data_IF_113672593895
#
_entry.id   IF_113672593895
#
_cell.length_a   1.000
_cell.length_b   1.000
_cell.length_c   1.000
_cell.angle_alpha   90.00
_cell.angle_beta   90.00
_cell.angle_gamma   90.00
#
_symmetry.space_group_name_H-M   'P 1'
#
loop_
_entity.id
_entity.type
_entity.pdbx_description
1 polymer ?
#
# COMPACT_ATOMS: atom_id res chain seq x y z
N UNK A 1 44.88 31.58 32.09
CA UNK A 1 43.29 31.94 31.23
C UNK A 1 42.56 30.93 31.00
N UNK A 2 41.56 30.25 31.88
CA UNK A 2 40.88 29.39 31.73
C UNK A 2 39.92 29.61 31.03
N UNK A 3 39.70 29.03 29.22
CA UNK A 3 38.79 29.45 28.91
C UNK A 3 37.61 28.74 29.36
N UNK A 4 36.45 29.91 29.65
CA UNK A 4 35.04 29.66 29.69
C UNK A 4 34.63 28.55 28.70
N UNK A 5 34.66 27.21 28.26
CA UNK A 5 33.28 26.91 27.49
C UNK A 5 31.89 27.37 27.99
N UNK A 6 31.60 28.37 27.17
CA UNK A 6 30.26 28.35 27.49
C UNK A 6 29.37 27.57 26.98
N UNK A 7 28.39 26.71 27.46
CA UNK A 7 27.64 25.65 27.08
C UNK A 7 26.42 26.28 26.67
N UNK A 8 26.85 27.05 25.79
CA UNK A 8 25.27 27.42 24.52
C UNK A 8 25.89 26.98 23.04
N UNK A 9 27.19 26.12 23.17
CA UNK A 9 27.27 26.15 21.18
C UNK A 9 27.19 24.30 21.19
N UNK A 10 26.53 23.82 21.97
CA UNK A 10 26.03 22.38 21.42
C UNK A 10 24.97 23.26 20.75
N UNK A 11 24.76 23.45 19.43
CA UNK A 11 24.20 23.20 18.60
C UNK A 11 22.93 22.62 18.77
N UNK A 12 21.73 23.47 19.34
CA UNK A 12 20.21 22.86 19.39
C UNK A 12 19.93 22.47 18.28
N UNK A 13 20.22 21.07 17.58
CA UNK A 13 19.93 20.05 16.80
C UNK A 13 18.40 20.12 17.10
N UNK A 14 17.52 20.96 16.30
CA UNK A 14 16.45 21.26 16.33
C UNK A 14 15.09 19.96 15.53
N UNK A 15 15.13 19.24 16.73
CA UNK A 15 14.74 17.83 16.71
C UNK A 15 13.31 18.17 15.94
N UNK A 16 13.24 17.47 15.12
CA UNK A 16 11.98 17.71 13.92
C UNK A 16 11.66 16.62 14.52
N UNK A 17 9.83 17.18 14.94
CA UNK A 17 8.59 16.36 15.32
C UNK A 17 7.96 15.68 14.28
N UNK A 18 7.03 14.84 14.01
CA UNK A 18 6.40 14.24 12.92
C UNK A 18 5.17 15.34 12.85
N UNK A 19 4.61 16.24 13.15
CA UNK A 19 3.88 17.53 12.80
C UNK A 19 5.03 18.20 11.89
N UNK A 20 5.85 18.77 12.28
CA UNK A 20 7.02 19.86 11.77
C UNK A 20 7.18 18.91 10.62
N UNK A 21 7.63 17.56 10.36
CA UNK A 21 7.74 16.94 9.56
C UNK A 21 6.35 16.77 8.22
N UNK A 22 5.20 16.48 8.52
CA UNK A 22 4.34 16.43 8.02
C UNK A 22 3.69 17.80 7.46
N UNK A 23 4.25 18.59 8.15
CA UNK A 23 3.81 20.08 7.46
C UNK A 23 4.66 20.45 6.48
N UNK A 24 5.79 20.17 6.95
CA UNK A 24 6.99 20.14 5.41
C UNK A 24 6.68 19.59 4.21
N UNK A 25 6.47 18.53 4.46
CA UNK A 25 5.90 17.33 3.26
C UNK A 25 5.05 18.27 2.42
N UNK A 26 3.49 18.95 3.24
CA UNK A 26 2.74 19.32 2.85
C UNK A 26 2.31 20.39 2.32
N UNK A 27 3.42 21.52 2.21
CA UNK A 27 3.91 22.45 1.81
C UNK A 27 4.98 22.44 0.52
N UNK A 28 5.53 21.26 0.26
CA UNK A 28 5.99 20.93 -0.65
C UNK A 28 5.38 20.05 -1.67
N UNK A 29 4.55 19.69 -1.26
CA UNK A 29 3.63 18.80 -2.41
C UNK A 29 2.46 20.07 -2.54
N UNK A 30 1.89 20.86 -1.86
CA UNK A 30 0.97 22.24 -2.23
C UNK A 30 2.10 23.01 -3.28
N UNK A 31 3.18 23.38 -3.26
CA UNK A 31 3.80 23.83 -4.16
C UNK A 31 3.86 23.41 -5.30
N UNK A 32 3.95 21.93 -5.52
CA UNK A 32 4.16 21.07 -6.79
C UNK A 32 2.68 20.71 -7.23
N UNK A 33 1.72 21.72 -6.69
CA UNK A 33 -0.11 21.51 -7.51
C UNK A 33 -0.77 19.99 -6.71
N UNK A 34 0.11 19.38 -6.06
CA UNK A 34 -0.80 18.42 -5.62
C UNK A 34 -2.13 18.36 -4.49
N UNK A 35 -3.31 18.77 -5.09
CA UNK A 35 -4.43 18.83 -4.19
C UNK A 35 -4.61 17.99 -3.00
N UNK A 36 -4.11 16.56 -2.46
CA UNK A 36 -4.47 15.81 -1.19
C UNK A 36 -2.83 16.14 -0.83
N UNK A 37 -2.03 17.74 -0.71
CA UNK A 37 -0.76 17.49 -0.24
C UNK A 37 -1.31 16.90 1.16
N UNK A 38 -2.03 17.62 2.35
CA UNK A 38 -1.98 17.46 3.70
C UNK A 38 -2.02 15.76 3.73
N UNK A 39 -2.97 15.42 3.91
CA UNK A 39 -3.49 13.82 3.55
C UNK A 39 -2.09 12.86 2.57
N UNK A 40 -1.79 13.21 1.34
CA UNK A 40 0.00 12.72 0.87
C UNK A 40 1.02 12.62 1.82
N UNK A 41 0.93 13.37 2.94
CA UNK A 41 1.97 14.05 3.60
C UNK A 41 2.02 13.52 5.24
N UNK A 42 0.72 13.33 5.74
CA UNK A 42 0.19 11.66 6.80
C UNK A 42 0.36 10.66 5.90
N UNK A 43 0.20 10.07 5.10
CA UNK A 43 -0.40 9.03 5.04
C UNK A 43 1.20 7.99 4.34
N UNK A 44 2.40 9.41 3.94
CA UNK A 44 3.81 8.84 3.51
C UNK A 44 4.53 8.53 4.71
N UNK A 45 4.16 9.50 5.91
CA UNK A 45 4.82 9.39 7.36
C UNK A 45 4.29 8.28 7.88
N UNK A 46 2.77 8.58 8.14
CA UNK A 46 2.45 7.36 8.97
C UNK A 46 2.99 5.51 8.01
N UNK A 47 2.78 5.46 6.69
CA UNK A 47 3.50 4.71 6.21
C UNK A 47 4.91 4.28 6.59
N UNK A 48 5.76 4.83 6.48
CA UNK A 48 7.04 5.26 6.78
C UNK A 48 7.14 4.20 8.42
N UNK A 49 6.35 5.03 9.46
CA UNK A 49 6.81 4.14 10.99
C UNK A 49 5.76 3.47 11.03
N UNK A 50 5.12 2.67 10.56
CA UNK A 50 4.38 1.47 10.55
C UNK A 50 3.08 1.95 11.21
N UNK A 51 2.38 2.84 11.50
CA UNK A 51 1.27 3.24 11.63
C UNK A 51 0.00 3.62 10.67
N UNK A 52 -1.03 3.77 11.86
CA UNK A 52 -2.25 4.29 10.61
C UNK A 52 -2.20 5.57 10.89
N UNK A 53 -2.37 6.00 10.21
CA UNK A 53 -2.72 7.85 10.22
C UNK A 53 -3.58 8.24 11.01
N UNK A 54 -4.69 7.46 11.56
CA UNK A 54 -5.11 8.17 13.36
C UNK A 54 -4.01 8.00 14.01
N UNK A 55 -3.25 6.88 14.16
CA UNK A 55 -2.24 7.05 15.43
C UNK A 55 -1.44 7.79 15.06
N UNK A 56 -0.95 8.34 14.05
CA UNK A 56 0.07 9.46 13.94
C UNK A 56 -0.47 10.60 14.41
N UNK A 57 -1.51 11.07 14.12
CA UNK A 57 -2.63 12.28 14.64
C UNK A 57 -2.33 12.58 15.87
N UNK A 58 -2.61 11.20 16.57
CA UNK A 58 -2.94 11.34 18.25
C UNK A 58 -1.50 11.51 18.80
N UNK A 59 -0.33 10.77 18.06
CA UNK A 59 0.83 11.08 18.84
C UNK A 59 1.88 11.61 17.71
N UNK A 60 2.46 13.23 17.89
CA UNK A 60 2.60 14.00 16.87
C UNK A 60 3.78 14.40 17.58
N UNK A 61 4.46 13.98 18.89
CA UNK A 61 5.26 14.97 20.20
C UNK A 61 6.43 13.35 19.84
N UNK A 62 6.69 12.93 19.46
CA UNK A 62 7.98 12.12 19.51
C UNK A 62 9.21 12.75 18.84
N UNK A 63 10.66 12.04 18.78
CA UNK A 63 11.63 11.92 17.88
C UNK A 63 11.67 11.75 16.86
N UNK A 64 11.88 11.73 15.71
CA UNK A 64 12.38 11.56 14.67
C UNK A 64 13.69 11.07 14.08
N UNK A 65 13.99 10.13 14.00
CA UNK A 65 15.75 9.77 13.47
C UNK A 65 16.08 10.40 11.96
N UNK A 66 17.30 10.38 11.87
CA UNK A 66 17.82 10.95 11.17
C UNK A 66 17.42 10.19 9.21
N UNK A 67 17.44 8.70 9.77
CA UNK A 67 17.21 7.72 8.40
C UNK A 67 15.49 7.81 8.22
N UNK A 68 15.09 8.03 9.02
CA UNK A 68 13.02 8.38 8.99
C UNK A 68 12.67 9.70 7.78
N UNK A 69 13.27 10.36 8.07
CA UNK A 69 13.50 11.84 7.87
C UNK A 69 13.64 12.29 6.33
N UNK A 70 14.90 11.28 5.89
CA UNK A 70 15.67 11.19 4.81
C UNK A 70 14.43 10.45 3.86
N UNK A 71 13.91 9.10 4.72
CA UNK A 71 13.13 8.74 3.69
C UNK A 71 11.96 9.36 3.28
N UNK A 72 11.58 9.88 4.16
CA UNK A 72 10.07 10.87 3.84
C UNK A 72 10.41 11.30 3.10
N UNK A 73 11.78 12.52 2.99
CA UNK A 73 12.15 14.01 2.03
C UNK A 73 12.00 12.79 0.36
N UNK A 74 12.80 11.52 0.65
CA UNK A 74 12.93 11.03 -0.81
C UNK A 74 11.00 10.50 -1.42
N UNK A 75 10.54 10.15 -0.53
CA UNK A 75 9.09 10.02 -0.76
C UNK A 75 8.21 11.13 -1.14
N UNK A 76 8.28 12.28 -0.35
CA UNK A 76 7.75 12.95 -0.86
C UNK A 76 8.05 14.02 -2.18
N UNK A 77 9.04 13.52 -2.32
CA UNK A 77 10.13 14.15 -3.51
C UNK A 77 9.18 13.31 -4.49
N UNK A 78 9.40 12.27 -4.63
CA UNK A 78 8.80 10.64 -5.64
C UNK A 78 7.40 11.22 -5.71
N UNK A 79 6.43 11.84 -4.63
CA UNK A 79 5.27 11.99 -4.74
C UNK A 79 4.51 13.21 -5.56
N UNK A 80 5.89 14.77 -5.32
CA UNK A 80 5.52 15.76 -5.85
C UNK A 80 6.20 16.19 -7.13
N UNK A 81 7.47 15.74 -7.11
CA UNK A 81 8.05 15.98 -8.96
C UNK A 81 7.51 14.62 -9.82
N UNK A 82 7.61 13.64 -9.34
CA UNK A 82 7.20 12.34 -10.17
C UNK A 82 5.84 11.97 -10.29
N UNK A 83 4.88 12.34 -9.63
CA UNK A 83 3.45 12.61 -9.47
C UNK A 83 3.20 10.52 -9.14
N UNK A 84 4.40 10.26 -8.58
CA UNK A 84 4.00 8.61 -8.39
C UNK A 84 3.05 8.47 -7.38
N UNK A 85 1.77 7.60 -7.11
CA UNK A 85 0.51 6.95 -6.53
C UNK A 85 1.93 6.82 -5.03
N UNK A 86 0.85 7.11 -4.23
CA UNK A 86 1.14 6.66 -2.86
C UNK A 86 1.23 5.11 -2.63
N UNK A 87 0.23 4.85 -3.27
CA UNK A 87 0.36 2.92 -3.12
C UNK A 87 1.74 2.36 -3.54
N UNK A 88 2.36 2.74 -5.13
CA UNK A 88 3.30 2.77 -4.73
C UNK A 88 4.66 3.13 -4.15
N UNK A 89 4.77 4.39 -3.74
CA UNK A 89 5.54 4.71 -2.82
C UNK A 89 5.73 3.67 -1.68
N UNK A 90 4.32 3.63 -0.77
CA UNK A 90 4.31 2.58 0.07
C UNK A 90 4.59 1.55 0.51
N UNK A 91 4.58 0.80 -1.37
CA UNK A 91 4.17 -0.97 -1.99
C UNK A 91 3.07 -0.90 -0.67
N UNK A 92 2.03 -0.58 -1.01
CA UNK A 92 0.79 -1.07 0.13
C UNK A 92 -0.13 -0.39 -0.88
N UNK A 93 -1.67 -1.22 -0.92
CA UNK A 93 -3.07 -0.68 -0.81
C UNK A 93 -3.91 -1.45 -0.15
N UNK A 94 -4.55 -0.67 0.55
CA UNK A 94 -5.67 -1.19 1.41
C UNK A 94 -6.87 -1.65 0.00
N UNK A 95 -7.81 -2.70 0.32
CA UNK A 95 -8.85 -3.24 -0.73
C UNK A 95 -9.98 -4.17 -0.02
N UNK A 96 -10.88 -3.75 0.58
CA UNK A 96 -11.72 -4.96 1.24
C UNK A 96 -11.73 -4.80 2.45
N UNK A 97 -10.78 -4.19 3.29
CA UNK A 97 -10.46 -4.08 4.70
C UNK A 97 -8.93 -5.33 4.68
N UNK A 98 -8.24 -5.20 3.23
CA UNK A 98 -7.14 -6.26 2.99
C UNK A 98 -6.03 -5.43 3.06
N UNK A 99 -4.99 -6.24 3.37
CA UNK A 99 -3.79 -4.92 2.83
C UNK A 99 -3.22 -5.80 1.60
N UNK A 100 -2.75 -5.59 0.45
CA UNK A 100 -2.57 -5.77 -0.44
C UNK A 100 -0.57 -5.18 -0.97
N UNK A 101 -0.07 -5.98 -1.00
CA UNK A 101 1.21 -5.53 -1.69
C UNK A 101 1.36 -4.99 -3.18
N UNK A 102 1.51 -3.98 -3.67
CA UNK A 102 1.30 -3.26 -5.03
C UNK A 102 2.77 -2.98 -5.34
N UNK A 103 2.96 -2.77 -6.50
CA UNK A 103 4.70 -2.34 -7.36
C UNK A 103 4.22 -1.76 -8.69
N UNK A 104 4.81 -0.97 -9.16
CA UNK A 104 4.94 -0.63 -10.51
C UNK A 104 4.34 -1.31 -11.31
N UNK A 105 4.02 -0.92 -12.48
CA UNK A 105 3.59 -2.30 -13.37
C UNK A 105 2.75 -2.98 -13.06
N UNK A 106 1.71 -3.39 -11.89
CA UNK A 106 0.67 -3.77 -11.19
C UNK A 106 -0.46 -2.56 -11.38
N UNK A 107 -1.64 -2.77 -11.54
CA UNK A 107 -2.65 -1.77 -11.13
C UNK A 107 -3.31 -1.55 -9.88
N UNK A 108 -3.35 -0.63 -9.48
CA UNK A 108 -3.75 -0.45 -7.76
C UNK A 108 -5.17 -0.55 -7.58
N UNK A 109 -5.57 -1.49 -6.86
CA UNK A 109 -7.04 -1.87 -6.99
C UNK A 109 -7.36 -0.46 -6.75
N UNK A 110 -9.08 -0.73 -7.44
CA UNK A 110 -9.82 0.72 -7.21
C UNK A 110 -10.88 0.30 -6.67
N UNK A 111 -11.22 1.43 -5.59
CA UNK A 111 -12.71 1.32 -4.84
C UNK A 111 -13.51 0.82 -5.56
N UNK A 112 -14.06 1.36 -6.81
CA UNK A 112 -15.28 0.68 -7.42
C UNK A 112 -15.34 -0.83 -7.55
N UNK A 113 -13.97 -1.41 -7.13
CA UNK A 113 -13.72 -2.87 -7.51
C UNK A 113 -14.57 -3.96 -6.31
N UNK A 114 -14.55 -2.81 -5.14
CA UNK A 114 -14.75 -3.10 -3.96
C UNK A 114 -16.64 -3.64 -4.41
N UNK A 115 -17.21 -2.80 -4.99
CA UNK A 115 -18.90 -3.62 -5.48
C UNK A 115 -18.66 -5.12 -6.35
N UNK A 116 -18.44 -5.30 -6.95
CA UNK A 116 -18.19 -6.33 -7.66
C UNK A 116 -17.92 -7.30 -6.49
N UNK A 117 -16.71 -7.46 -5.62
CA UNK A 117 -16.74 -8.42 -4.72
C UNK A 117 -17.79 -8.22 -3.53
N UNK A 118 -18.74 -7.26 -3.15
CA UNK A 118 -19.75 -7.36 -2.52
C UNK A 118 -20.93 -8.23 -3.22
N UNK A 119 -21.14 -7.52 -4.72
CA UNK A 119 -22.25 -8.17 -5.05
C UNK A 119 -22.24 -9.95 -5.29
N UNK A 120 -20.95 -10.47 -5.49
CA UNK A 120 -20.34 -11.81 -6.13
C UNK A 120 -20.62 -12.31 -4.62
N UNK A 121 -20.07 -11.84 -2.85
CA UNK A 121 -20.27 -12.29 -2.16
C UNK A 121 -21.49 -12.90 -1.57
N UNK A 122 -21.96 -11.69 -2.16
CA UNK A 122 -24.05 -11.64 -1.28
C UNK A 122 -24.14 -12.76 -2.32
N UNK A 123 -24.40 -13.38 -3.65
CA UNK A 123 -24.62 -14.05 -4.51
C UNK A 123 -24.58 -15.64 -4.40
N UNK A 124 -23.25 -15.71 -3.82
CA UNK A 124 -22.65 -17.17 -3.23
C UNK A 124 -22.42 -17.32 -1.85
N UNK A 125 -23.11 -16.47 -1.16
CA UNK A 125 -23.06 -16.57 0.25
C UNK A 125 -22.95 -17.93 0.89
N UNK A 126 -24.34 -18.56 0.68
CA UNK A 126 -24.27 -19.80 1.04
C UNK A 126 -23.85 -21.25 0.26
N UNK A 127 -22.91 -20.64 -1.27
CA UNK A 127 -22.51 -21.54 -2.04
C UNK A 127 -20.65 -21.81 -1.81
N UNK A 128 -19.93 -23.11 -2.47
CA UNK A 128 -18.79 -22.87 -2.72
C UNK A 128 -18.36 -22.78 -3.78
N UNK A 129 -18.35 -21.62 -4.73
CA UNK A 129 -17.71 -21.53 -5.98
C UNK A 129 -16.52 -21.80 -6.58
N UNK A 130 -16.41 -22.26 -7.27
CA UNK A 130 -14.77 -22.59 -7.94
C UNK A 130 -14.58 -21.55 -8.96
N UNK A 131 -13.87 -20.22 -8.17
CA UNK A 131 -13.19 -19.06 -9.22
C UNK A 131 -12.26 -19.12 -9.69
N UNK A 132 -12.63 -18.28 -11.27
CA UNK A 132 -11.55 -18.19 -12.26
C UNK A 132 -11.14 -16.32 -12.30
N UNK A 133 -10.28 -16.28 -12.01
CA UNK A 133 -9.89 -14.39 -12.18
C UNK A 133 -8.68 -14.07 -12.96
N UNK A 134 -9.34 -13.79 -14.26
CA UNK A 134 -8.57 -13.37 -14.70
C UNK A 134 -7.54 -11.99 -15.20
N UNK A 135 -6.49 -12.30 -15.51
CA UNK A 135 -5.83 -10.91 -15.41
C UNK A 135 -5.80 -10.43 -13.79
N UNK A 136 -5.68 -11.20 -12.99
CA UNK A 136 -5.76 -11.12 -11.49
C UNK A 136 -4.79 -10.29 -10.64
N UNK A 137 -3.87 -9.16 -11.53
CA UNK A 137 -3.08 -8.00 -11.31
C UNK A 137 -2.19 -8.37 -9.49
N UNK A 138 -2.94 -7.66 -8.41
CA UNK A 138 -2.51 -8.30 -7.44
C UNK A 138 -3.09 -9.16 -6.27
N UNK A 139 -3.55 -9.79 -7.32
CA UNK A 139 -4.95 -11.05 -6.64
C UNK A 139 -6.10 -10.13 -5.87
N UNK A 140 -6.12 -8.52 -6.03
CA UNK A 140 -6.83 -8.44 -5.12
C UNK A 140 -8.38 -8.93 -5.00
N UNK A 141 -8.97 -9.12 -5.93
CA UNK A 141 -10.63 -9.78 -6.10
C UNK A 141 -10.63 -10.94 -5.71
N UNK A 142 -9.95 -12.23 -6.53
CA UNK A 142 -9.73 -13.63 -5.38
C UNK A 142 -9.90 -13.99 -4.45
N UNK A 143 -8.49 -12.97 -3.76
CA UNK A 143 -8.20 -13.14 -2.55
C UNK A 143 -9.32 -12.77 -1.73
N UNK A 144 -9.77 -11.40 -1.85
CA UNK A 144 -10.94 -11.32 -1.26
C UNK A 144 -12.48 -11.94 -0.73
N UNK A 145 -12.96 -12.34 -2.48
CA UNK A 145 -13.68 -13.13 -3.02
C UNK A 145 -13.72 -14.53 -1.75
N UNK A 146 -12.07 -14.62 -1.60
CA UNK A 146 -11.87 -16.16 -0.79
C UNK A 146 -11.87 -16.04 0.20
N UNK A 147 -11.62 -15.19 1.02
CA UNK A 147 -11.58 -14.21 2.51
C UNK A 147 -12.94 -14.70 2.87
N UNK A 148 -13.95 -14.28 1.89
CA UNK A 148 -15.27 -14.03 2.41
C UNK A 148 -16.10 -15.47 2.85
N UNK A 149 -16.10 -16.50 1.04
CA UNK A 149 -15.98 -17.70 0.71
C UNK A 149 -15.36 -18.11 1.47
N UNK A 150 -15.17 -19.18 2.70
CA UNK A 150 -14.03 -19.69 3.10
C UNK A 150 -14.20 -21.06 2.45
N UNK A 151 -14.93 -21.45 1.61
CA UNK A 151 -14.75 -22.83 1.30
C UNK A 151 -14.34 -23.10 -0.22
N UNK A 152 -14.31 -22.11 -0.63
CA UNK A 152 -14.60 -21.56 -2.09
C UNK A 152 -12.92 -22.11 -2.97
N UNK A 153 -12.26 -22.46 -3.75
CA UNK A 153 -11.29 -22.37 -4.09
C UNK A 153 -11.01 -21.75 -5.73
N UNK A 154 -10.10 -21.47 -6.37
CA UNK A 154 -10.02 -21.12 -7.84
C UNK A 154 -8.69 -20.81 -8.30
N UNK A 155 -8.57 -20.14 -9.44
CA UNK A 155 -7.41 -20.37 -10.55
C UNK A 155 -7.11 -18.26 -10.73
N UNK A 156 -6.05 -18.16 -10.43
CA UNK A 156 -5.73 -16.60 -10.48
C UNK A 156 -4.59 -16.63 -11.93
N UNK A 157 -4.85 -16.18 -12.62
CA UNK A 157 -4.87 -15.94 -13.93
C UNK A 157 -3.75 -14.25 -14.71
N UNK A 158 -2.62 -14.66 -15.03
CA UNK A 158 -2.24 -13.66 -15.42
C UNK A 158 -1.06 -13.08 -16.30
N UNK A 159 -0.78 -12.70 -17.49
CA UNK A 159 0.10 -12.87 -18.64
C UNK A 159 1.65 -12.45 -17.63
N UNK A 160 1.09 -11.59 -16.49
CA UNK A 160 2.78 -10.53 -16.09
C UNK A 160 2.77 -12.05 -15.37
N UNK A 161 4.21 -12.62 -15.18
CA UNK A 161 4.97 -13.34 -14.10
C UNK A 161 5.21 -12.40 -13.01
N UNK A 162 5.32 -10.94 -12.91
CA UNK A 162 5.51 -10.14 -11.89
C UNK A 162 4.25 -10.31 -11.20
N UNK A 163 2.81 -9.73 -12.00
CA UNK A 163 1.52 -9.59 -11.38
C UNK A 163 1.35 -11.46 -10.39
N UNK A 164 1.80 -12.26 -10.91
CA UNK A 164 1.27 -13.69 -10.20
C UNK A 164 2.62 -13.69 -8.98
N UNK A 165 3.88 -13.42 -8.82
CA UNK A 165 4.80 -13.37 -7.97
C UNK A 165 4.06 -12.04 -6.68
N UNK A 166 3.10 -11.17 -7.05
CA UNK A 166 2.89 -10.16 -6.08
C UNK A 166 1.23 -10.58 -5.56
N UNK A 167 0.36 -11.00 -6.43
CA UNK A 167 -0.81 -12.19 -6.10
C UNK A 167 -0.22 -13.22 -4.95
N UNK A 168 0.50 -14.20 -5.17
CA UNK A 168 1.05 -15.10 -4.67
C UNK A 168 1.49 -14.44 -3.40
N UNK A 169 2.23 -13.50 -3.41
CA UNK A 169 2.40 -12.83 -2.05
C UNK A 169 1.54 -12.45 -0.96
N UNK A 170 0.45 -11.77 -1.82
CA UNK A 170 -0.64 -11.54 -0.82
C UNK A 170 -1.55 -12.41 -0.68
N UNK A 171 -1.79 -14.02 -1.43
CA UNK A 171 -2.75 -14.67 -0.81
C UNK A 171 -2.02 -15.00 0.56
N UNK A 172 -0.53 -15.18 0.67
CA UNK A 172 0.07 -15.89 1.98
C UNK A 172 -0.19 -14.92 2.89
N UNK A 173 0.00 -13.31 2.63
CA UNK A 173 0.07 -12.47 3.88
C UNK A 173 -1.88 -12.55 4.32
N UNK A 174 -2.59 -13.02 3.13
CA UNK A 174 -4.29 -13.00 3.31
C UNK A 174 -4.49 -14.12 3.83
N UNK A 175 -3.96 -15.28 3.91
CA UNK A 175 -4.02 -16.30 4.48
C UNK A 175 -5.25 -17.59 3.56
N UNK A 176 -4.89 -17.76 1.87
CA UNK A 176 -5.78 -17.75 0.84
C UNK A 176 -4.73 -18.74 0.21
N UNK A 177 -3.19 -18.75 0.38
CA UNK A 177 -2.54 -19.16 -0.77
C UNK A 177 -3.41 -20.96 -1.29
N UNK A 178 -3.28 -21.51 0.07
CA UNK A 178 -3.66 -23.34 -0.43
C UNK A 178 -5.01 -23.57 -1.09
N UNK A 179 -5.37 -22.18 -1.41
CA UNK A 179 -6.75 -22.35 -1.98
C UNK A 179 -7.15 -21.47 -3.61
N UNK A 180 -6.14 -21.18 -3.60
CA UNK A 180 -5.86 -20.68 -5.16
C UNK A 180 -4.50 -21.13 -6.23
N UNK A 181 -4.99 -21.89 -7.07
CA UNK A 181 -4.16 -22.14 -8.36
C UNK A 181 -3.55 -20.79 -8.76
N UNK A 182 -2.17 -20.58 -9.40
CA UNK A 182 -1.41 -19.60 -10.13
C UNK A 182 -0.99 -19.75 -11.13
N UNK A 183 -1.75 -19.25 -12.44
CA UNK A 183 -1.43 -19.67 -13.94
C UNK A 183 -0.27 -18.70 -14.41
N UNK A 184 0.71 -18.65 -15.10
CA UNK A 184 0.87 -18.21 -15.94
C UNK A 184 0.68 -18.08 -17.23
N UNK A 185 -0.33 -17.66 -17.79
CA UNK A 185 -1.47 -17.49 -19.41
C UNK A 185 -1.66 -16.71 -19.55
N UNK A 186 -1.91 -16.28 -20.78
CA UNK A 186 -2.74 -15.41 -21.84
C UNK A 186 -4.24 -16.01 -21.91
N UNK A 187 -5.37 -15.42 -21.67
CA UNK A 187 -6.76 -15.47 -21.78
C UNK A 187 -7.17 -16.49 -22.78
N UNK A 188 -6.42 -15.94 -23.68
CA UNK A 188 -6.19 -16.43 -25.51
C UNK A 188 -6.15 -18.00 -25.76
N UNK A 189 -5.11 -18.41 -24.42
CA UNK A 189 -5.04 -19.94 -24.42
C UNK A 189 -5.83 -20.51 -23.41
N UNK A 190 -6.52 -20.05 -22.37
CA UNK A 190 -7.51 -20.76 -21.70
C UNK A 190 -8.38 -22.09 -21.90
N UNK A 191 -8.50 -22.14 -23.21
CA UNK A 191 -9.01 -22.95 -24.23
C UNK A 191 -8.59 -24.69 -23.86
N UNK A 192 -7.68 -24.76 -22.95
CA UNK A 192 -7.08 -26.45 -22.64
C UNK A 192 -7.24 -26.17 -21.57
N UNK A 193 -7.93 -25.38 -20.46
CA UNK A 193 -7.97 -26.12 -18.92
C UNK A 193 -9.44 -27.09 -18.72
N UNK A 194 -8.71 -28.71 -18.74
CA UNK A 194 -9.62 -29.71 -18.27
C UNK A 194 -9.64 -29.52 -17.12
#
# INVERSE_FOLDING_TARGET
>A
PKVKRTDNEIAKFKIMTPAQLVKKGSDFLKKNKIKTHQIDSELILSGLIGKSREDLLISLDFELNKSLITSFNSSISRRGVKREPIAYILNKKEFWSLNFKVHPGILIPRPETELMVEKIVKYYKNDNPYILDIGTGSGCIIISLLKELKNSKGVAIDISKVALKIAKKNSIINNTANRIKFINSSVLKINNFK
#
